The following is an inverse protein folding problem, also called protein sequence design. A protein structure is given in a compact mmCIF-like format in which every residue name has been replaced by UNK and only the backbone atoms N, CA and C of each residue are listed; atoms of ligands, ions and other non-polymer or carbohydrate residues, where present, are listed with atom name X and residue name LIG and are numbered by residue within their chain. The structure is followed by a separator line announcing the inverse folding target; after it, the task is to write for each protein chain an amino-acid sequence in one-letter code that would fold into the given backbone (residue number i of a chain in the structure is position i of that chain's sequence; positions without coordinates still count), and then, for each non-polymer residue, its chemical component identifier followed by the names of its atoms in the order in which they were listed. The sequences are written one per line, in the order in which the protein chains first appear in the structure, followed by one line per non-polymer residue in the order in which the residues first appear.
data_IF_418114836717
#
_entry.id   IF_418114836717
#
_cell.length_a   1.000
_cell.length_b   1.000
_cell.length_c   1.000
_cell.angle_alpha   90.00
_cell.angle_beta   90.00
_cell.angle_gamma   90.00
#
_symmetry.space_group_name_H-M   'P 1'
#
loop_
_entity.id
_entity.type
_entity.pdbx_description
1 polymer ?
#
# COMPACT_ATOMS: atom_id res chain seq x y z
N UNK A 1 -11.96 4.09 20.22
CA UNK A 1 -10.52 4.58 20.70
C UNK A 1 -10.61 5.23 21.63
N UNK A 2 -10.10 5.74 22.80
CA UNK A 2 -10.08 7.11 23.18
C UNK A 2 -9.30 7.82 23.21
N UNK A 3 -9.00 9.03 22.89
CA UNK A 3 -7.63 9.71 23.07
C UNK A 3 -6.85 8.74 24.12
N UNK A 4 -5.07 8.99 23.81
CA UNK A 4 -3.87 8.67 24.88
C UNK A 4 -4.07 9.77 25.75
N UNK A 5 -3.55 9.47 26.79
CA UNK A 5 -3.46 10.63 27.82
C UNK A 5 -2.41 11.36 27.79
N UNK A 6 -2.48 12.88 28.38
CA UNK A 6 -1.92 14.42 27.63
C UNK A 6 -0.61 13.79 27.72
N UNK A 7 0.23 13.05 29.17
CA UNK A 7 1.89 12.76 29.04
C UNK A 7 2.05 11.68 28.32
N UNK A 8 0.99 11.25 27.68
CA UNK A 8 1.70 9.86 26.70
C UNK A 8 1.48 10.52 25.29
N UNK A 9 2.54 9.90 24.31
CA UNK A 9 2.80 10.10 23.11
C UNK A 9 2.14 9.12 22.43
N UNK A 10 1.44 8.68 21.04
CA UNK A 10 1.26 7.29 20.82
C UNK A 10 0.76 7.63 19.14
N UNK A 11 2.02 6.27 19.01
CA UNK A 11 2.53 6.48 17.36
C UNK A 11 1.51 4.90 16.80
N UNK A 12 1.19 4.99 15.68
CA UNK A 12 0.26 4.80 15.16
C UNK A 12 1.44 3.98 13.60
N UNK A 13 1.70 2.82 13.53
CA UNK A 13 2.69 1.72 12.88
C UNK A 13 1.89 0.76 11.99
N UNK A 14 2.72 0.95 10.96
CA UNK A 14 2.16 0.31 9.43
C UNK A 14 3.43 -0.56 9.09
N UNK A 15 3.61 -1.50 7.89
CA UNK A 15 4.29 -1.96 7.68
C UNK A 15 3.44 -1.95 5.89
N UNK A 16 3.94 -2.05 4.52
CA UNK A 16 3.29 -1.90 3.65
C UNK A 16 4.49 -2.08 2.13
N UNK A 17 3.81 -3.70 1.70
CA UNK A 17 4.89 -3.60 0.53
C UNK A 17 4.35 -3.24 -0.92
N UNK A 18 4.67 -2.29 -1.58
CA UNK A 18 4.62 -1.88 -3.12
C UNK A 18 4.79 -2.43 -4.23
N UNK A 19 4.08 -2.99 -4.92
CA UNK A 19 4.62 -3.32 -6.17
C UNK A 19 3.52 -2.61 -7.32
N UNK A 20 4.75 -1.71 -8.31
CA UNK A 20 4.15 -1.31 -9.54
C UNK A 20 3.28 -2.25 -10.42
N UNK A 21 2.52 -2.99 -10.03
CA UNK A 21 1.88 -3.50 -11.36
C UNK A 21 0.63 -2.46 -12.18
N UNK A 22 0.20 -2.85 -13.19
CA UNK A 22 -0.81 -1.98 -14.10
C UNK A 22 -1.60 -1.60 -13.71
N UNK A 23 -2.16 -0.97 -12.91
CA UNK A 23 -3.51 -0.99 -12.60
C UNK A 23 -5.06 -1.29 -14.12
N UNK A 24 -5.74 -2.77 -13.02
CA UNK A 24 -6.92 -3.21 -13.99
C UNK A 24 -7.56 -2.15 -14.20
N UNK A 25 -8.19 -1.89 -15.28
CA UNK A 25 -9.57 -1.52 -15.38
C UNK A 25 -10.62 -2.24 -16.43
N UNK A 26 -11.46 -1.91 -15.94
CA UNK A 26 -12.72 -2.59 -16.14
C UNK A 26 -13.26 -2.51 -17.94
N UNK A 27 -13.77 -4.03 -17.88
CA UNK A 27 -13.97 -3.91 -19.86
C UNK A 27 -14.34 -5.18 -19.74
N UNK A 28 -15.40 -5.00 -20.86
CA UNK A 28 -15.77 -6.45 -21.54
C UNK A 28 -15.03 -7.15 -22.60
N UNK A 29 -14.96 -8.81 -21.67
CA UNK A 29 -14.03 -9.74 -23.01
C UNK A 29 -15.58 -10.64 -22.95
N UNK A 30 -15.05 -11.22 -23.92
CA UNK A 30 -15.52 -12.92 -24.87
C UNK A 30 -15.50 -13.71 -24.07
N UNK A 31 -16.55 -14.44 -23.21
CA UNK A 31 -15.98 -15.64 -22.16
C UNK A 31 -15.68 -16.56 -22.99
N UNK A 32 -14.16 -17.18 -22.85
CA UNK A 32 -13.93 -18.43 -22.94
C UNK A 32 -12.41 -18.51 -23.04
N UNK A 33 -11.78 -19.28 -22.36
CA UNK A 33 -10.35 -19.87 -22.52
C UNK A 33 -9.30 -19.05 -23.40
N UNK A 34 -8.39 -18.18 -22.87
CA UNK A 34 -7.80 -17.20 -24.10
C UNK A 34 -8.20 -16.03 -25.13
N UNK A 35 -9.76 -15.69 -24.35
CA UNK A 35 -9.97 -14.77 -24.68
C UNK A 35 -10.21 -13.45 -24.05
N UNK A 36 -9.26 -13.71 -22.92
CA UNK A 36 -9.50 -12.59 -22.05
C UNK A 36 -7.86 -12.07 -22.15
N UNK A 37 -8.09 -10.91 -21.90
CA UNK A 37 -7.10 -9.95 -22.82
C UNK A 37 -6.05 -10.12 -21.33
N UNK A 38 -4.54 -10.91 -21.80
CA UNK A 38 -3.59 -10.79 -21.27
C UNK A 38 -2.64 -9.12 -21.19
N UNK A 39 -2.09 -8.98 -19.63
CA UNK A 39 -1.84 -8.22 -19.03
C UNK A 39 -0.49 -8.58 -18.68
N UNK A 40 0.70 -7.71 -19.31
CA UNK A 40 1.89 -8.20 -19.71
C UNK A 40 2.25 -7.35 -17.79
N UNK A 41 2.70 -8.26 -17.39
CA UNK A 41 3.35 -8.11 -15.62
C UNK A 41 4.81 -7.35 -16.16
N UNK A 42 5.11 -6.23 -14.99
CA UNK A 42 6.19 -5.02 -15.49
C UNK A 42 8.01 -5.83 -15.77
N UNK A 43 7.63 -7.07 -16.07
CA UNK A 43 8.74 -7.93 -16.54
C UNK A 43 9.50 -8.25 -14.91
N UNK A 44 9.73 -7.19 -14.25
CA UNK A 44 10.55 -7.14 -13.13
C UNK A 44 9.73 -6.64 -11.77
N UNK A 45 9.36 -7.97 -10.92
CA UNK A 45 8.42 -7.45 -9.79
C UNK A 45 9.74 -6.66 -8.29
N UNK A 46 9.62 -5.05 -9.17
CA UNK A 46 9.98 -4.16 -7.94
C UNK A 46 9.27 -3.95 -7.57
N UNK A 47 9.43 -5.14 -6.16
CA UNK A 47 8.88 -4.55 -4.55
C UNK A 47 9.54 -3.95 -3.44
N UNK A 48 9.03 -3.16 -3.52
CA UNK A 48 9.03 -1.74 -2.49
C UNK A 48 8.47 -1.93 -1.24
N UNK A 49 9.69 -2.06 0.07
CA UNK A 49 9.46 -2.49 1.46
C UNK A 49 9.27 -1.21 2.39
N UNK A 50 8.03 -0.50 2.77
CA UNK A 50 8.22 0.52 3.82
C UNK A 50 7.67 0.11 4.44
N UNK A 51 7.87 1.40 5.89
CA UNK A 51 7.70 1.26 7.21
C UNK A 51 7.12 2.86 7.56
N UNK A 52 6.48 2.82 8.66
CA UNK A 52 5.57 4.05 8.58
C UNK A 52 5.12 4.00 9.99
N UNK A 53 5.55 5.19 10.94
CA UNK A 53 4.51 5.71 12.03
C UNK A 53 4.16 6.95 12.25
N UNK A 54 2.56 7.01 12.61
CA UNK A 54 1.83 8.86 12.53
C UNK A 54 1.86 8.63 13.31
N UNK A 55 1.62 9.52 14.31
CA UNK A 55 1.66 10.52 15.82
C UNK A 55 -0.35 10.57 15.41
N UNK A 56 -0.42 9.99 16.72
CA UNK A 56 -1.93 9.88 16.85
C UNK A 56 -2.80 10.61 16.69
N UNK A 57 -2.48 12.54 17.54
CA UNK A 57 -3.01 13.28 17.75
C UNK A 57 -3.20 14.07 16.67
N UNK A 58 -1.85 14.34 15.69
CA UNK A 58 -1.63 15.09 14.57
C UNK A 58 -2.31 14.93 13.32
N UNK A 59 -1.95 13.28 13.60
CA UNK A 59 -1.52 12.64 12.02
C UNK A 59 -0.37 13.08 11.60
N UNK A 60 0.82 13.37 12.06
CA UNK A 60 1.80 13.45 11.14
C UNK A 60 2.63 12.05 11.06
N UNK A 61 3.20 12.15 9.86
CA UNK A 61 4.41 11.13 9.27
C UNK A 61 5.13 11.04 10.68
N UNK A 62 5.71 10.55 11.65
CA UNK A 62 7.27 10.78 12.62
C UNK A 62 8.13 9.57 11.76
N UNK A 63 7.98 8.78 11.52
CA UNK A 63 9.42 7.94 10.74
C UNK A 63 8.83 7.21 9.46
N UNK A 64 9.81 7.49 8.23
CA UNK A 64 9.77 6.99 6.88
C UNK A 64 11.38 6.58 6.39
N UNK A 65 11.15 5.18 6.57
CA UNK A 65 12.42 4.12 5.89
C UNK A 65 11.94 3.11 4.89
N UNK A 66 12.67 3.60 3.83
CA UNK A 66 12.71 2.62 2.90
C UNK A 66 13.74 1.43 2.81
N UNK A 67 13.33 0.69 2.49
CA UNK A 67 14.10 -0.83 3.10
C UNK A 67 14.89 -0.80 1.14
#
# INVERSE_FOLDING_TARGET
MRHPPEDADLDVQDEVQMALHPTLSRMWMQRGRGRQRQIAAPGTNQKRHLFGATDWREGQVVRRKSG
#
